data_IF_999806363025
#
_entry.id   IF_999806363025
#
_cell.length_a   1.000
_cell.length_b   1.000
_cell.length_c   1.000
_cell.angle_alpha   90.00
_cell.angle_beta   90.00
_cell.angle_gamma   90.00
#
_symmetry.space_group_name_H-M   'P 1'
#
loop_
_entity.id
_entity.type
_entity.pdbx_description
1 polymer ?
#
# COMPACT_ATOMS: atom_id res chain seq x y z
N UNK A 1 -18.65 -59.44 -0.94
CA UNK A 1 -17.24 -58.37 -1.17
C UNK A 1 -17.98 -56.99 -1.68
N UNK A 2 -19.39 -56.70 -2.55
CA UNK A 2 -19.08 -56.25 -3.96
C UNK A 2 -20.11 -54.97 -2.65
N UNK A 3 -19.99 -54.81 -1.87
CA UNK A 3 -20.93 -53.55 -1.19
C UNK A 3 -19.45 -53.09 -0.49
N UNK A 4 -18.18 -53.82 0.30
CA UNK A 4 -17.20 -53.09 1.07
C UNK A 4 -16.52 -52.21 -0.28
N UNK A 5 -16.58 -52.65 -1.54
CA UNK A 5 -16.50 -51.92 -2.27
C UNK A 5 -16.66 -50.86 -2.87
N UNK A 6 -18.02 -50.73 -3.01
CA UNK A 6 -19.04 -49.71 -3.15
C UNK A 6 -18.71 -48.61 -2.14
N UNK A 7 -18.56 -49.15 -1.18
CA UNK A 7 -18.66 -47.89 0.27
C UNK A 7 -17.05 -47.11 0.27
N UNK A 8 -16.28 -47.91 0.03
CA UNK A 8 -14.23 -47.32 -0.44
C UNK A 8 -14.85 -46.26 -1.62
N UNK A 9 -15.56 -47.21 -3.12
CA UNK A 9 -15.73 -45.56 -4.08
C UNK A 9 -16.54 -44.53 -3.62
N UNK A 10 -17.86 -44.97 -2.57
CA UNK A 10 -18.70 -43.78 -2.33
C UNK A 10 -17.59 -42.77 -1.47
N UNK A 11 -16.63 -43.25 -0.47
CA UNK A 11 -16.30 -42.76 0.43
C UNK A 11 -15.03 -41.57 -0.44
N UNK A 12 -14.13 -42.58 -1.49
CA UNK A 12 -13.10 -41.88 -1.96
C UNK A 12 -13.74 -40.05 -2.94
N UNK A 13 -14.79 -41.03 -3.54
CA UNK A 13 -15.86 -39.70 -4.59
C UNK A 13 -16.46 -38.30 -3.01
N UNK A 14 -16.93 -38.93 -2.01
CA UNK A 14 -17.41 -37.47 -1.66
C UNK A 14 -16.08 -36.67 -0.60
N UNK A 15 -15.37 -37.56 -0.32
CA UNK A 15 -13.72 -36.94 -0.08
C UNK A 15 -13.33 -36.00 -0.99
N UNK A 16 -13.41 -36.39 -2.40
CA UNK A 16 -12.78 -35.51 -3.92
C UNK A 16 -13.86 -34.62 -3.94
N UNK A 17 -15.05 -35.04 -3.39
CA UNK A 17 -16.17 -33.80 -4.13
C UNK A 17 -15.66 -32.56 -2.76
N UNK A 18 -15.99 -32.69 -1.34
CA UNK A 18 -15.32 -31.85 -0.68
C UNK A 18 -13.78 -30.84 -0.59
N UNK A 19 -12.67 -31.69 -1.18
CA UNK A 19 -11.19 -31.21 -1.47
C UNK A 19 -11.69 -29.84 -2.60
N UNK A 20 -12.27 -30.51 -3.76
CA UNK A 20 -12.69 -29.45 -4.64
C UNK A 20 -13.17 -27.67 -4.43
N UNK A 21 -14.63 -28.15 -2.98
CA UNK A 21 -15.16 -26.98 -3.03
C UNK A 21 -14.38 -26.25 -1.75
N UNK A 22 -13.08 -26.20 -1.70
CA UNK A 22 -12.55 -25.97 -0.82
C UNK A 22 -11.72 -25.37 -0.85
N UNK A 23 -11.29 -24.86 -2.14
CA UNK A 23 -10.64 -23.64 -2.81
C UNK A 23 -10.84 -22.25 -2.51
N UNK A 24 -10.30 -21.50 -0.97
CA UNK A 24 -10.88 -20.06 -1.11
C UNK A 24 -10.82 -19.16 -2.43
N UNK A 25 -11.59 -18.61 -2.80
CA UNK A 25 -11.43 -17.62 -3.73
C UNK A 25 -10.97 -16.68 -3.02
N UNK A 26 -9.52 -16.31 -3.37
CA UNK A 26 -8.24 -15.39 -3.10
C UNK A 26 -8.76 -14.26 -3.73
N UNK A 27 -9.14 -13.36 -3.01
CA UNK A 27 -10.12 -11.73 -3.68
C UNK A 27 -8.47 -11.17 -3.87
N UNK A 28 -8.15 -10.59 -5.15
CA UNK A 28 -7.23 -9.80 -5.11
C UNK A 28 -6.90 -8.66 -4.23
N UNK A 29 -5.91 -8.87 -3.29
CA UNK A 29 -6.02 -7.76 -1.83
C UNK A 29 -4.91 -6.94 -2.78
N UNK A 30 -5.96 -5.75 -3.30
CA UNK A 30 -5.60 -4.25 -4.04
C UNK A 30 -4.89 -3.59 -3.12
N UNK A 31 -3.83 -3.80 -2.94
CA UNK A 31 -2.84 -2.50 -1.92
C UNK A 31 -3.23 -1.06 -2.47
N UNK A 32 -3.98 -0.39 -1.54
CA UNK A 32 -4.50 1.20 -1.62
C UNK A 32 -3.26 1.62 -1.73
N UNK A 33 -2.43 2.22 -3.22
CA UNK A 33 -1.29 3.19 -3.08
C UNK A 33 -1.37 3.91 -2.34
N UNK A 34 -0.68 4.30 -1.59
CA UNK A 34 -0.51 5.71 -0.37
C UNK A 34 -0.83 6.91 -1.93
N UNK A 35 -1.49 7.71 -1.20
CA UNK A 35 -2.29 9.21 -1.75
C UNK A 35 -0.52 9.79 -2.00
N UNK A 36 0.01 10.21 -3.22
CA UNK A 36 1.33 11.16 -3.56
C UNK A 36 0.85 12.31 -2.75
N UNK A 37 1.77 13.14 -2.19
CA UNK A 37 2.10 14.63 -1.75
C UNK A 37 2.93 15.43 -1.86
N UNK A 38 2.67 16.60 -3.52
CA UNK A 38 3.74 17.24 -3.86
C UNK A 38 3.84 18.37 -2.92
N UNK A 39 4.69 18.86 -2.66
CA UNK A 39 5.19 20.10 -1.70
C UNK A 39 5.91 21.23 -2.47
N UNK A 40 5.38 22.43 -2.45
CA UNK A 40 5.47 23.75 -3.13
C UNK A 40 6.23 24.43 -2.68
N UNK A 41 7.87 24.96 -2.55
CA UNK A 41 8.36 25.91 -1.85
C UNK A 41 8.55 27.38 -2.50
N UNK A 42 7.95 28.47 -1.75
CA UNK A 42 7.75 29.61 -3.17
C UNK A 42 9.21 29.91 -2.71
N UNK A 43 9.80 31.21 -3.49
CA UNK A 43 10.76 32.22 -3.49
C UNK A 43 10.47 33.17 -1.91
N UNK A 44 11.65 33.82 -1.21
CA UNK A 44 11.43 34.79 -0.34
C UNK A 44 12.45 35.58 0.11
N UNK A 45 13.77 35.46 -0.31
CA UNK A 45 15.03 35.72 0.03
C UNK A 45 15.23 34.97 1.25
N UNK A 46 15.25 35.91 2.64
CA UNK A 46 16.27 35.44 3.83
C UNK A 46 14.31 35.12 4.76
N UNK A 47 13.57 35.57 4.35
CA UNK A 47 12.12 34.72 4.88
C UNK A 47 12.18 33.39 4.13
N UNK A 48 12.69 32.84 3.03
CA UNK A 48 12.47 31.65 2.72
C UNK A 48 13.46 30.22 3.86
N UNK A 49 13.91 30.96 4.43
CA UNK A 49 14.66 30.27 5.72
C UNK A 49 13.84 29.58 6.78
N UNK A 50 11.95 30.20 6.47
CA UNK A 50 11.12 29.96 7.41
C UNK A 50 10.64 28.33 6.75
N UNK A 51 10.86 27.88 5.51
CA UNK A 51 10.78 26.73 5.17
C UNK A 51 11.07 25.01 5.96
N UNK A 52 12.56 25.86 6.21
CA UNK A 52 13.17 24.86 6.92
C UNK A 52 11.99 24.28 8.39
N UNK A 53 11.29 25.52 9.20
CA UNK A 53 10.53 24.82 10.37
C UNK A 53 9.23 24.40 9.67
N UNK A 54 9.05 24.12 8.56
CA UNK A 54 7.69 23.79 8.11
C UNK A 54 8.40 22.45 7.77
N UNK A 55 9.16 22.66 7.05
CA UNK A 55 9.86 21.27 6.79
C UNK A 55 9.48 19.91 8.18
N UNK A 56 10.10 20.69 9.10
CA UNK A 56 10.31 20.07 10.80
C UNK A 56 8.93 19.49 10.58
N UNK A 57 7.95 20.67 11.15
CA UNK A 57 6.41 20.27 11.09
C UNK A 57 6.03 19.25 10.38
N UNK A 58 5.94 19.06 8.86
CA UNK A 58 5.72 17.82 8.27
C UNK A 58 5.79 16.61 8.55
N UNK A 59 7.57 16.30 9.22
CA UNK A 59 8.08 15.39 9.01
C UNK A 59 7.65 14.92 10.85
N UNK A 60 7.34 15.83 11.70
CA UNK A 60 7.18 15.76 12.86
C UNK A 60 5.17 14.97 12.91
N UNK A 61 4.69 15.23 11.78
CA UNK A 61 3.32 15.52 11.57
C UNK A 61 3.02 13.47 10.74
N UNK A 62 4.53 12.91 10.39
CA UNK A 62 4.28 11.69 9.68
C UNK A 62 4.28 12.00 8.22
N UNK A 63 3.99 13.52 7.22
CA UNK A 63 3.65 13.36 6.05
C UNK A 63 5.16 13.33 5.07
N UNK A 64 4.46 11.93 4.12
CA UNK A 64 5.10 11.83 3.56
C UNK A 64 5.27 12.63 2.48
N UNK A 65 6.81 13.09 1.95
CA UNK A 65 6.82 14.34 0.47
C UNK A 65 7.36 13.40 -0.75
N UNK A 66 5.83 13.07 -1.78
CA UNK A 66 6.72 12.51 -2.70
C UNK A 66 7.86 13.49 -4.10
N UNK A 67 7.70 15.21 -4.00
CA UNK A 67 8.09 15.70 -5.30
C UNK A 67 7.66 16.48 -4.55
N UNK A 68 9.37 18.01 -4.63
CA UNK A 68 9.10 18.96 -4.41
C UNK A 68 9.62 19.94 -6.14
N UNK A 69 8.78 20.90 -5.99
CA UNK A 69 8.69 22.22 -6.51
C UNK A 69 8.93 23.57 -6.00
N UNK A 70 10.19 24.24 -6.50
CA UNK A 70 10.60 24.95 -5.39
C UNK A 70 11.10 26.49 -6.53
N UNK A 71 11.72 27.87 -5.47
CA UNK A 71 11.91 28.89 -6.55
C UNK A 71 13.06 29.40 -5.47
N UNK A 72 14.00 29.57 -6.09
CA UNK A 72 14.86 30.37 -5.11
C UNK A 72 15.05 29.85 -4.25
N UNK A 73 14.99 30.84 -2.76
CA UNK A 73 15.48 30.13 -1.21
C UNK A 73 14.40 28.97 -1.49
N UNK A 74 13.19 28.96 -1.54
CA UNK A 74 12.79 27.37 -1.55
C UNK A 74 13.43 27.03 -2.28
N UNK A 75 14.30 26.47 -3.19
CA UNK A 75 14.99 25.83 -4.01
C UNK A 75 16.58 25.50 -3.13
N UNK A 76 16.96 26.32 -2.74
CA UNK A 76 17.88 26.40 -1.31
C UNK A 76 17.78 25.13 -0.80
N UNK A 77 16.25 25.56 0.27
CA UNK A 77 15.98 24.34 1.63
C UNK A 77 15.39 23.65 0.70
N UNK A 78 14.59 23.34 -0.47
CA UNK A 78 14.52 21.97 -0.83
C UNK A 78 15.12 21.19 -1.92
N UNK A 79 16.30 21.26 -2.05
CA UNK A 79 17.32 20.38 -2.92
C UNK A 79 17.05 20.97 -4.12
#
# INVERSE_FOLDING_TARGET
MRRLLSWCFCVCMLGLVTAVIAEPLAEPIVEAERERVGLVLSGGAARGLAHIGVLKALEEQGVAIDAIAATSMGAVVGG
#
